data_IF_336950901215
#
_entry.id   IF_336950901215
#
_cell.length_a   1.000
_cell.length_b   1.000
_cell.length_c   1.000
_cell.angle_alpha   90.00
_cell.angle_beta   90.00
_cell.angle_gamma   90.00
#
_symmetry.space_group_name_H-M   'P 1'
#
loop_
_entity.id
_entity.type
_entity.pdbx_description
1 polymer ?
#
# COMPACT_ATOMS: atom_id res chain seq x y z
N UNK A 1 -4.25 -14.96 -12.11
CA UNK A 1 -4.30 -13.49 -12.38
C UNK A 1 -3.69 -13.12 -10.99
N UNK A 2 -2.99 -12.43 -10.98
CA UNK A 2 -2.33 -11.39 -9.38
C UNK A 2 -3.36 -10.54 -8.80
N UNK A 3 -3.15 -10.77 -7.63
CA UNK A 3 -4.53 -9.75 -6.95
C UNK A 3 -4.14 -8.57 -6.46
N UNK A 4 -4.44 -7.62 -6.69
CA UNK A 4 -4.01 -6.25 -6.87
C UNK A 4 -4.58 -5.46 -5.35
N UNK A 5 -3.28 -5.35 -4.70
CA UNK A 5 -3.91 -4.59 -3.29
C UNK A 5 -3.47 -3.22 -3.08
N UNK A 6 -4.51 -2.22 -2.72
CA UNK A 6 -4.00 -0.97 -2.57
C UNK A 6 -3.80 -1.28 -0.86
N UNK A 7 -2.71 -0.52 -0.66
CA UNK A 7 -2.74 0.04 0.92
C UNK A 7 -3.36 1.48 1.28
N UNK A 8 -4.55 1.86 1.99
CA UNK A 8 -4.50 3.20 2.11
C UNK A 8 -5.04 3.38 3.77
N UNK A 9 -4.93 4.62 3.99
CA UNK A 9 -5.61 5.24 5.58
C UNK A 9 -5.44 6.57 5.46
N UNK A 10 -5.99 7.43 6.10
CA UNK A 10 -6.46 8.30 6.25
C UNK A 10 -5.54 9.35 6.33
N UNK A 11 -4.24 8.89 7.40
CA UNK A 11 -3.65 10.07 8.14
C UNK A 11 -2.13 9.72 8.36
N UNK A 12 -1.75 10.74 7.31
CA UNK A 12 0.29 10.66 7.88
C UNK A 12 0.55 10.10 9.57
N UNK A 13 1.10 8.91 9.00
CA UNK A 13 2.00 8.43 10.33
C UNK A 13 0.67 6.65 10.99
N UNK A 14 -0.29 6.76 9.81
CA UNK A 14 -1.10 5.51 10.14
C UNK A 14 -0.27 3.87 9.43
N UNK A 15 1.08 4.07 9.15
CA UNK A 15 1.64 2.97 8.87
C UNK A 15 1.75 2.32 6.93
N UNK A 16 1.23 2.94 6.06
CA UNK A 16 0.45 2.72 4.70
C UNK A 16 1.86 2.36 3.90
N UNK A 17 2.72 3.36 3.70
CA UNK A 17 3.74 2.69 3.31
C UNK A 17 4.86 2.24 4.17
N UNK A 18 4.99 2.06 5.12
CA UNK A 18 5.53 1.06 5.95
C UNK A 18 4.67 -0.61 5.89
N UNK A 19 3.46 -0.74 5.76
CA UNK A 19 2.88 -1.57 5.30
C UNK A 19 2.95 -2.02 4.15
N UNK A 20 3.08 -1.40 2.73
CA UNK A 20 3.16 -1.75 1.83
C UNK A 20 4.36 -2.43 1.36
N UNK A 21 5.47 -1.46 1.84
CA UNK A 21 6.89 -2.18 1.87
C UNK A 21 7.43 -3.29 2.64
N UNK A 22 6.83 -3.06 3.74
CA UNK A 22 7.35 -4.94 4.59
C UNK A 22 6.04 -5.84 4.35
N UNK A 23 4.82 -5.73 3.67
CA UNK A 23 4.28 -7.06 3.14
C UNK A 23 4.69 -6.91 1.82
N UNK A 24 5.12 -6.41 1.00
CA UNK A 24 5.76 -6.59 -0.37
C UNK A 24 6.98 -7.34 -0.04
N UNK A 25 7.96 -7.13 0.74
CA UNK A 25 8.89 -8.22 1.29
C UNK A 25 8.64 -9.20 1.88
N UNK A 26 7.74 -9.66 2.75
CA UNK A 26 7.39 -10.31 3.07
C UNK A 26 6.46 -11.59 2.33
N UNK A 27 5.59 -11.07 1.35
CA UNK A 27 5.52 -11.94 0.87
C UNK A 27 6.68 -12.59 -0.56
N UNK A 28 7.43 -11.32 -0.96
CA UNK A 28 8.72 -12.01 -2.02
C UNK A 28 9.30 -13.42 -1.23
N UNK A 29 9.44 -13.26 0.31
CA UNK A 29 10.47 -14.11 1.35
C UNK A 29 9.70 -15.22 0.95
N UNK A 30 8.08 -15.19 0.96
CA UNK A 30 7.15 -16.45 0.94
C UNK A 30 7.52 -17.02 -0.12
N UNK A 31 7.94 -16.51 -1.31
CA UNK A 31 8.18 -16.99 -2.70
C UNK A 31 7.24 -16.58 -4.16
N UNK A 32 6.32 -15.62 -3.44
CA UNK A 32 5.48 -15.31 -4.09
C UNK A 32 5.98 -13.71 -4.88
N UNK A 33 5.65 -14.05 -6.07
CA UNK A 33 6.27 -12.79 -7.25
C UNK A 33 5.11 -11.44 -6.72
N UNK A 34 6.17 -10.20 -6.86
CA UNK A 34 5.43 -9.13 -6.18
C UNK A 34 5.87 -8.06 -6.42
N UNK A 35 4.87 -7.27 -7.53
CA UNK A 35 5.20 -5.69 -7.16
C UNK A 35 4.77 -4.82 -6.70
N UNK A 36 5.70 -4.09 -5.92
CA UNK A 36 5.51 -2.85 -5.60
C UNK A 36 5.08 -1.65 -5.98
N UNK A 37 4.19 -0.70 -5.79
CA UNK A 37 3.59 0.30 -6.59
C UNK A 37 3.73 1.49 -5.98
N UNK A 38 4.48 2.15 -6.31
CA UNK A 38 4.46 3.99 -5.26
C UNK A 38 3.84 5.11 -6.26
N UNK A 39 2.55 5.13 -5.49
CA UNK A 39 1.49 6.23 -6.10
C UNK A 39 1.62 7.69 -5.37
N UNK A 40 2.82 7.31 -4.25
CA UNK A 40 3.05 8.62 -3.21
C UNK A 40 3.83 9.56 -3.88
N UNK A 41 3.48 10.69 -3.96
CA UNK A 41 4.51 11.66 -4.95
C UNK A 41 5.59 12.18 -3.46
N UNK A 42 5.89 11.73 -2.34
CA UNK A 42 6.51 11.84 -1.33
C UNK A 42 7.82 10.19 -1.25
N UNK A 43 7.18 9.77 -2.42
CA UNK A 43 8.51 8.40 -3.01
C UNK A 43 9.20 7.61 -1.82
N UNK A 44 8.48 7.48 -0.65
CA UNK A 44 8.62 6.94 0.73
C UNK A 44 8.69 5.48 0.28
N UNK A 45 7.92 4.94 -0.46
CA UNK A 45 8.06 3.08 -0.38
C UNK A 45 9.14 2.65 -1.61
N UNK A 46 9.59 3.86 -2.43
CA UNK A 46 10.82 3.69 -3.39
C UNK A 46 12.20 3.95 -2.53
N UNK A 47 12.01 4.94 -1.83
CA UNK A 47 13.40 5.01 -1.12
C UNK A 47 13.35 3.71 -0.05
N UNK A 48 12.66 3.37 0.53
CA UNK A 48 12.52 2.28 1.82
C UNK A 48 12.57 0.65 0.93
N UNK A 49 12.17 0.60 -0.16
CA UNK A 49 12.67 -0.22 -0.61
C UNK A 49 14.10 -0.67 -1.62
N UNK A 50 14.89 0.27 -0.83
CA UNK A 50 16.48 0.40 -1.23
C UNK A 50 16.76 0.95 -2.60
N UNK A 51 16.03 1.43 -3.39
CA UNK A 51 16.02 2.64 -4.56
C UNK A 51 16.31 3.57 -4.55
N UNK A 52 17.15 4.47 -5.13
CA UNK A 52 17.79 5.76 -5.21
C UNK A 52 16.78 6.50 -6.02
N UNK A 53 16.07 7.44 -6.09
CA UNK A 53 14.98 7.97 -6.65
C UNK A 53 16.29 8.77 -8.65
N UNK A 54 17.47 9.03 -7.79
CA UNK A 54 18.45 9.11 -8.98
C UNK A 54 18.81 8.02 -9.65
N UNK A 55 18.50 6.82 -9.57
CA UNK A 55 19.64 5.80 -10.14
C UNK A 55 18.50 5.52 -11.40
N UNK A 56 16.82 6.16 -11.21
CA UNK A 56 15.94 5.61 -12.91
C UNK A 56 15.60 6.99 -13.63
N UNK A 57 15.83 6.51 -14.76
CA UNK A 57 15.40 7.22 -15.75
C UNK A 57 13.83 7.86 -15.92
N UNK A 58 13.40 6.36 -15.52
CA UNK A 58 11.83 6.39 -15.99
C UNK A 58 10.90 6.11 -14.58
N UNK A 59 9.94 6.67 -14.08
CA UNK A 59 9.09 6.17 -13.19
C UNK A 59 7.42 6.18 -13.34
N UNK A 60 6.64 5.57 -12.62
CA UNK A 60 5.36 5.90 -12.83
C UNK A 60 4.66 7.31 -13.47
N UNK A 61 5.61 8.46 -13.36
CA UNK A 61 5.01 9.74 -13.92
C UNK A 61 4.94 9.25 -15.41
N UNK A 62 6.31 8.72 -15.81
CA UNK A 62 6.29 8.17 -17.08
C UNK A 62 4.93 7.45 -17.70
N UNK A 63 5.11 6.71 -17.06
CA UNK A 63 4.20 5.63 -17.53
C UNK A 63 2.69 6.35 -17.58
N UNK A 64 2.37 6.91 -16.50
CA UNK A 64 0.77 7.88 -16.59
C UNK A 64 0.61 8.81 -17.44
N UNK A 65 1.95 9.54 -18.03
CA UNK A 65 2.12 10.58 -19.17
C UNK A 65 1.85 9.49 -20.22
N UNK A 66 2.01 8.41 -20.25
CA UNK A 66 2.25 7.29 -21.90
C UNK A 66 3.25 7.90 -22.21
N UNK A 67 4.91 8.09 -22.05
CA UNK A 67 6.37 8.28 -22.53
C UNK A 67 7.08 6.68 -21.93
N UNK A 68 6.48 5.96 -21.29
CA UNK A 68 7.21 4.64 -21.02
C UNK A 68 5.92 3.71 -20.71
N UNK A 69 6.58 2.26 -20.90
CA UNK A 69 5.49 1.39 -20.69
C UNK A 69 5.47 1.35 -19.02
N UNK A 70 4.58 0.10 -18.72
CA UNK A 70 5.04 -0.16 -17.29
C UNK A 70 6.14 -1.39 -17.11
N UNK A 71 6.67 -2.23 -18.12
CA UNK A 71 7.69 -2.84 -18.23
C UNK A 71 9.38 -1.87 -18.33
N UNK A 72 9.05 -0.81 -19.16
CA UNK A 72 10.28 -0.03 -19.30
C UNK A 72 10.56 0.56 -17.94
N UNK A 73 9.56 0.84 -16.93
CA UNK A 73 9.93 1.53 -15.56
C UNK A 73 10.00 0.79 -14.43
N UNK A 74 9.22 -0.40 -14.48
CA UNK A 74 9.54 -1.54 -13.79
C UNK A 74 11.05 -1.81 -12.91
N UNK A 75 11.25 -1.73 -11.70
CA UNK A 75 12.62 -1.55 -11.55
C UNK A 75 12.92 -3.32 -10.46
N UNK A 76 13.60 -3.96 -10.88
CA UNK A 76 14.32 -4.92 -9.41
C UNK A 76 15.36 -4.79 -8.91
N UNK A 77 14.28 -5.34 -7.40
CA UNK A 77 15.36 -5.25 -5.98
C UNK A 77 16.55 -6.25 -5.57
N UNK A 78 16.99 -5.55 -4.24
CA UNK A 78 17.72 -6.96 -4.15
C UNK A 78 17.04 -8.40 -3.86
N UNK A 79 16.04 -8.52 -3.91
CA UNK A 79 15.06 -9.35 -3.65
C UNK A 79 14.24 -9.92 -5.15
N UNK A 80 14.81 -11.60 -5.17
CA UNK A 80 14.40 -12.07 -6.52
C UNK A 80 13.00 -11.87 -7.11
N UNK A 81 12.17 -12.04 -6.21
CA UNK A 81 10.83 -12.09 -6.27
C UNK A 81 9.80 -10.79 -6.01
N UNK A 82 10.63 -9.72 -6.16
CA UNK A 82 9.78 -8.42 -5.61
C UNK A 82 10.83 -7.38 -6.42
N UNK A 83 9.99 -6.81 -7.49
CA UNK A 83 9.91 -5.84 -8.51
C UNK A 83 9.63 -4.48 -7.45
N UNK A 84 10.05 -3.12 -8.52
CA UNK A 84 9.03 -1.84 -7.97
C UNK A 84 9.02 -1.21 -9.34
N UNK A 85 7.55 -0.33 -9.15
CA UNK A 85 7.52 0.60 -9.93
C UNK A 85 7.57 2.15 -9.02
N UNK A 86 9.43 2.95 -9.32
CA UNK A 86 9.32 3.58 -8.51
C UNK A 86 8.23 4.99 -8.75
N UNK A 87 8.34 5.69 -7.95
CA UNK A 87 8.02 7.69 -8.22
C UNK A 87 8.85 8.66 -8.48
N UNK A 88 8.64 9.33 -9.05
CA UNK A 88 9.79 10.35 -9.43
C UNK A 88 8.83 11.70 -8.67
N UNK A 89 10.38 12.39 -9.22
CA UNK A 89 9.27 14.05 -8.56
C UNK A 89 8.24 15.11 -9.79
N UNK A 90 8.18 14.55 -11.00
CA UNK A 90 6.70 14.53 -11.44
C UNK A 90 5.60 14.34 -11.03
N UNK A 91 5.10 12.86 -10.38
CA UNK A 91 4.14 12.34 -10.09
C UNK A 91 3.24 13.64 -9.89
N UNK A 92 3.53 14.32 -8.72
CA UNK A 92 2.92 15.52 -8.34
C UNK A 92 2.23 16.04 -9.34
N UNK A 93 2.64 16.67 -10.51
CA UNK A 93 2.43 17.68 -11.67
C UNK A 93 1.62 16.85 -12.63
N UNK A 94 2.01 15.52 -12.48
CA UNK A 94 1.02 14.48 -13.47
C UNK A 94 -0.47 14.23 -12.80
N UNK A 95 -0.33 14.46 -11.36
CA UNK A 95 -1.72 13.68 -10.64
C UNK A 95 -2.44 15.29 -10.51
N UNK A 96 -2.15 16.43 -10.50
CA UNK A 96 -2.75 17.23 -10.86
C UNK A 96 -3.48 17.55 -12.07
N UNK A 97 -2.86 16.97 -13.35
CA UNK A 97 -2.98 17.64 -15.13
C UNK A 97 -4.04 16.57 -15.10
N UNK A 98 -3.48 15.21 -15.05
CA UNK A 98 -4.73 13.94 -14.96
C UNK A 98 -6.20 14.05 -14.58
N UNK A 99 -6.21 15.26 -13.21
CA UNK A 99 -7.52 14.92 -12.63
C UNK A 99 -8.14 16.13 -12.94
N UNK A 100 -7.38 16.92 -13.70
CA UNK A 100 -8.58 18.02 -14.34
C UNK A 100 -9.60 17.19 -15.80
N UNK A 101 -9.28 16.28 -15.79
CA UNK A 101 -10.19 15.47 -16.92
C UNK A 101 -10.73 14.23 -16.36
N UNK A 102 -12.04 13.92 -16.61
CA UNK A 102 -13.05 13.21 -16.65
C UNK A 102 -12.43 11.75 -17.12
N UNK A 103 -12.50 10.90 -16.12
CA UNK A 103 -12.30 9.19 -16.77
C UNK A 103 -11.13 8.67 -16.64
N UNK A 104 -9.34 9.78 -16.09
CA UNK A 104 -8.55 9.26 -16.14
C UNK A 104 -7.84 8.73 -14.84
N UNK A 105 -8.62 8.46 -13.73
CA UNK A 105 -8.87 7.85 -12.59
C UNK A 105 -8.93 6.14 -12.75
N UNK A 106 -9.25 6.27 -13.93
CA UNK A 106 -8.99 4.72 -14.39
C UNK A 106 -7.69 4.27 -15.00
N UNK A 107 -7.19 5.07 -15.50
CA UNK A 107 -5.20 4.74 -16.33
C UNK A 107 -4.70 4.17 -15.64
N UNK A 108 -4.37 3.96 -14.00
CA UNK A 108 -3.40 2.94 -13.43
C UNK A 108 -4.29 1.29 -13.62
N UNK A 109 -5.34 1.29 -13.16
CA UNK A 109 -6.01 -0.03 -13.63
C UNK A 109 -5.72 -0.35 -15.25
N UNK A 110 -5.79 0.06 -16.16
CA UNK A 110 -5.19 -0.35 -17.43
C UNK A 110 -4.19 -0.75 -17.60
N UNK A 111 -3.59 -0.07 -17.51
CA UNK A 111 -1.51 -0.26 -17.27
C UNK A 111 -1.29 -1.50 -16.14
N UNK A 112 -1.80 -2.20 -15.61
CA UNK A 112 -1.83 -3.03 -14.48
C UNK A 112 -2.24 -4.26 -15.22
N UNK A 113 -3.39 -3.84 -15.75
CA UNK A 113 -4.52 -5.01 -16.50
C UNK A 113 -3.53 -6.17 -17.42
N UNK A 114 -2.40 -4.97 -18.37
CA UNK A 114 -1.24 -5.49 -19.04
C UNK A 114 -0.31 -6.52 -18.24
N UNK A 115 0.19 -6.36 -17.40
CA UNK A 115 1.16 -6.99 -16.62
C UNK A 115 0.65 -8.39 -15.56
N UNK A 116 -0.65 -7.41 -14.99
CA UNK A 116 -0.90 -8.54 -13.61
C UNK A 116 -0.72 -10.03 -13.93
N UNK A 117 -0.96 -10.85 -15.23
CA UNK A 117 -0.78 -12.09 -15.18
C UNK A 117 0.57 -12.38 -14.93
N UNK A 118 1.80 -11.16 -14.52
CA UNK A 118 3.23 -12.01 -14.51
C UNK A 118 3.57 -11.93 -13.23
N UNK A 119 2.32 -11.60 -12.02
CA UNK A 119 2.79 -11.50 -10.53
C UNK A 119 1.61 -12.23 -9.93
N UNK A 120 2.07 -12.40 -8.55
CA UNK A 120 0.97 -13.54 -7.95
C UNK A 120 0.19 -11.94 -6.84
N UNK A 121 1.13 -11.09 -6.74
CA UNK A 121 0.42 -9.83 -5.63
C UNK A 121 1.02 -8.60 -6.75
N UNK A 122 0.52 -7.54 -6.57
CA UNK A 122 0.65 -6.10 -7.00
C UNK A 122 0.33 -5.11 -6.00
N UNK A 123 1.07 -4.44 -4.87
CA UNK A 123 0.42 -4.02 -3.85
C UNK A 123 0.79 -2.49 -4.18
N UNK A 124 -0.22 -1.59 -3.93
CA UNK A 124 -0.23 0.01 -4.67
C UNK A 124 -0.12 0.69 -3.17
N UNK A 125 1.48 1.24 -3.33
CA UNK A 125 1.03 2.51 -1.76
C UNK A 125 0.67 3.71 -2.13
N UNK A 126 -1.09 3.87 -1.50
CA UNK A 126 -1.44 5.10 -2.11
C UNK A 126 -1.04 6.67 -0.84
N UNK A 127 -1.22 7.44 -1.26
CA UNK A 127 -1.02 9.16 -0.83
C UNK A 127 -1.97 9.60 0.52
N UNK A 128 -1.68 9.90 1.13
CA UNK A 128 -2.63 10.43 2.05
C UNK A 128 -3.42 10.77 1.93
N UNK A 129 -3.58 11.95 0.56
CA UNK A 129 -3.99 12.83 0.43
C UNK A 129 -6.01 12.43 -0.40
N UNK A 130 -6.85 13.10 -0.65
CA UNK A 130 -7.89 12.69 -1.22
C UNK A 130 -8.07 13.14 -2.84
N UNK A 131 -6.77 13.38 -3.30
CA UNK A 131 -6.42 14.07 -4.94
C UNK A 131 -6.69 12.32 -5.79
N UNK A 132 -6.46 12.88 -7.22
CA UNK A 132 -6.61 12.34 -8.32
C UNK A 132 -6.16 10.40 -7.83
N UNK A 133 -4.48 10.36 -7.17
CA UNK A 133 -3.71 9.85 -7.13
C UNK A 133 -4.07 8.41 -6.57
N UNK A 134 -4.59 8.97 -5.48
CA UNK A 134 -5.90 8.42 -4.12
C UNK A 134 -6.83 7.62 -4.88
N UNK A 135 -7.67 8.27 -5.91
CA UNK A 135 -8.43 7.98 -6.52
C UNK A 135 -8.30 6.93 -7.56
N UNK A 136 -7.44 6.75 -8.13
CA UNK A 136 -6.60 6.34 -9.13
C UNK A 136 -5.89 4.85 -8.90
N UNK A 137 -5.67 4.97 -7.63
CA UNK A 137 -5.07 3.75 -6.93
C UNK A 137 -6.16 3.20 -6.07
N UNK A 138 -7.10 3.40 -5.63
CA UNK A 138 -8.56 2.74 -5.24
C UNK A 138 -9.08 1.97 -6.47
N UNK A 139 -9.12 2.79 -7.65
CA UNK A 139 -9.71 2.25 -8.81
C UNK A 139 -9.28 1.43 -9.39
N UNK A 140 -7.75 1.04 -9.41
CA UNK A 140 -6.94 0.17 -9.48
C UNK A 140 -7.00 -1.48 -8.83
N UNK A 141 -7.60 -1.22 -7.55
CA UNK A 141 -7.42 -2.70 -6.72
C UNK A 141 -8.41 -3.18 -7.15
N UNK A 142 -8.23 -4.87 -6.88
CA UNK A 142 -9.33 -5.11 -6.43
C UNK A 142 -9.59 -5.26 -4.63
N UNK A 143 -8.79 -5.19 -3.60
CA UNK A 143 -8.95 -5.18 -2.61
C UNK A 143 -8.12 -3.98 -1.99
N UNK A 144 -8.90 -3.50 -1.31
CA UNK A 144 -7.91 -2.39 -0.24
C UNK A 144 -7.58 -2.96 1.36
N UNK A 145 -6.50 -2.88 1.94
CA UNK A 145 -6.17 -3.14 3.38
C UNK A 145 -5.81 -1.54 3.91
N UNK A 146 -6.83 -1.37 5.21
CA UNK A 146 -6.86 0.10 5.95
C UNK A 146 -5.87 -0.34 6.91
N UNK A 147 -4.87 0.89 6.35
CA UNK A 147 -3.86 0.89 7.16
C UNK A 147 -4.37 1.56 8.44
N UNK A 148 -4.47 1.45 9.61
CA UNK A 148 -4.79 2.45 11.12
C UNK A 148 -3.88 2.57 12.28
N UNK A 149 -3.86 3.38 13.31
CA UNK A 149 -3.08 3.11 14.32
C UNK A 149 -4.33 4.02 15.48
N UNK A 150 -3.84 2.93 16.66
CA UNK A 150 -5.12 3.51 18.09
C UNK A 150 -4.75 4.98 17.72
N UNK A 151 -3.58 5.37 17.84
CA UNK A 151 -3.04 7.05 18.18
C UNK A 151 -2.58 8.04 17.36
N UNK A 152 -3.64 7.64 16.34
CA UNK A 152 -3.19 8.59 15.14
C UNK A 152 -4.39 8.80 14.14
N UNK A 153 -5.26 7.79 14.10
CA UNK A 153 -6.47 7.67 13.53
C UNK A 153 -7.96 8.06 14.48
N UNK A 154 -9.20 8.61 14.19
CA UNK A 154 -10.07 8.60 14.72
C UNK A 154 -10.77 8.49 13.82
N UNK A 155 -12.37 8.16 14.27
CA UNK A 155 -13.32 7.92 13.24
C UNK A 155 -13.84 8.53 12.11
N UNK A 156 -13.72 9.44 12.56
CA UNK A 156 -14.09 11.03 11.25
C UNK A 156 -12.98 10.55 10.26
N UNK A 157 -11.47 10.49 10.48
CA UNK A 157 -10.84 10.02 9.70
C UNK A 157 -11.54 7.97 8.72
N UNK A 158 -11.87 7.30 9.68
CA UNK A 158 -12.53 6.27 9.77
C UNK A 158 -13.80 6.68 8.53
N UNK A 159 -14.55 7.18 8.72
CA UNK A 159 -15.49 7.68 8.22
C UNK A 159 -15.81 8.58 6.92
N UNK A 160 -14.36 9.34 6.50
CA UNK A 160 -14.04 9.97 5.37
C UNK A 160 -13.23 9.02 4.24
N UNK A 161 -12.64 7.73 4.43
CA UNK A 161 -12.26 7.02 3.80
C UNK A 161 -12.93 6.04 3.21
N UNK A 162 -14.22 5.69 3.93
CA UNK A 162 -15.39 5.17 3.36
C UNK A 162 -16.50 5.61 2.09
N UNK A 163 -16.20 6.93 2.61
CA UNK A 163 -17.28 8.10 1.90
C UNK A 163 -15.94 7.45 0.84
N UNK A 164 -14.89 8.07 0.73
CA UNK A 164 -14.33 7.75 -0.54
C UNK A 164 -14.29 6.34 -1.42
N UNK A 165 -13.98 5.48 -0.51
CA UNK A 165 -14.57 4.19 -1.12
C UNK A 165 -15.80 3.77 -1.20
N UNK A 166 -16.89 4.10 -0.85
CA UNK A 166 -18.00 4.62 -1.60
C UNK A 166 -18.22 5.29 -2.74
N UNK A 167 -17.51 6.53 -2.79
CA UNK A 167 -17.65 7.36 -4.35
C UNK A 167 -16.55 6.39 -5.18
N UNK A 168 -15.79 5.98 -4.85
CA UNK A 168 -14.85 5.24 -6.01
C UNK A 168 -15.87 3.95 -6.40
N UNK A 169 -16.19 3.21 -5.76
CA UNK A 169 -17.55 2.09 -6.48
C UNK A 169 -18.33 2.78 -7.00
N UNK A 170 -19.25 3.58 -6.59
CA UNK A 170 -19.94 3.75 -7.64
C UNK A 170 -20.02 5.01 -8.49
N UNK A 171 -18.57 5.51 -8.75
CA UNK A 171 -18.51 6.06 -9.87
C UNK A 171 -18.17 5.70 -10.84
N UNK A 172 -17.07 4.54 -10.37
CA UNK A 172 -16.10 4.22 -11.22
C UNK A 172 -16.68 2.97 -12.00
N UNK A 173 -17.58 2.39 -11.18
CA UNK A 173 -18.07 0.93 -11.25
C UNK A 173 -17.03 -0.30 -11.29
N UNK A 174 -16.35 -0.04 -10.36
CA UNK A 174 -15.09 -1.22 -9.59
C UNK A 174 -15.47 -2.27 -8.48
N UNK A 175 -15.07 -3.02 -8.67
CA UNK A 175 -15.44 -4.09 -7.56
C UNK A 175 -14.99 -4.56 -6.37
N UNK A 176 -13.98 -3.20 -6.05
CA UNK A 176 -13.02 -3.00 -4.83
C UNK A 176 -13.82 -3.25 -3.94
N UNK A 177 -12.68 -4.68 -2.69
CA UNK A 177 -13.09 -5.03 -1.71
C UNK A 177 -12.41 -4.42 -0.73
N UNK A 178 -13.18 -4.31 0.41
CA UNK A 178 -11.98 -3.77 2.38
C UNK A 178 -11.67 -5.46 2.21
N UNK A 179 -10.20 -5.64 2.60
CA UNK A 179 -9.59 -6.93 2.60
C UNK A 179 -9.36 -6.88 4.02
N UNK A 180 -9.53 -5.51 4.97
CA UNK A 180 -9.34 -5.88 6.31
C UNK A 180 -8.58 -4.19 6.99
N UNK A 181 -8.71 -4.33 7.86
CA UNK A 181 -7.98 -3.78 8.76
C UNK A 181 -6.71 -3.72 10.03
N UNK A 182 -5.36 -3.47 9.08
CA UNK A 182 -4.27 -3.63 10.08
C UNK A 182 -3.62 -2.75 11.03
N UNK A 183 -3.90 -3.04 11.94
CA UNK A 183 -3.27 -1.93 13.10
C UNK A 183 -2.05 -2.02 13.35
N UNK A 184 -1.45 -0.82 12.78
CA UNK A 184 -0.14 -0.35 13.11
C UNK A 184 0.37 0.14 14.77
N UNK A 185 1.33 -0.33 14.99
CA UNK A 185 2.20 0.16 16.62
C UNK A 185 1.50 0.21 17.82
N UNK A 186 0.66 -1.42 17.43
CA UNK A 186 -0.51 -1.30 18.63
C UNK A 186 0.58 -2.36 19.75
N UNK A 187 0.34 -2.61 21.24
CA UNK A 187 1.08 -3.37 22.07
C UNK A 187 0.36 -4.67 22.49
N UNK A 188 -1.37 -4.47 21.92
CA UNK A 188 -1.76 -5.82 22.31
C UNK A 188 -3.25 -5.65 21.37
N UNK A 189 -3.97 -7.16 21.61
CA UNK A 189 -5.39 -6.96 21.12
C UNK A 189 -6.73 -5.80 21.69
N UNK A 190 -6.27 -6.25 23.19
CA UNK A 190 -7.20 -5.27 23.94
C UNK A 190 -7.14 -3.58 23.66
N UNK A 191 -5.62 -2.81 23.30
CA UNK A 191 -5.71 -1.74 23.03
C UNK A 191 -6.44 -1.39 21.34
N UNK A 192 -6.46 -2.53 20.46
CA UNK A 192 -7.55 -2.43 19.56
C UNK A 192 -9.10 -2.79 19.93
N UNK A 193 -9.34 -3.58 20.61
CA UNK A 193 -10.75 -3.57 20.63
C UNK A 193 -11.31 -2.25 21.77
N UNK A 194 -10.37 -1.96 22.63
CA UNK A 194 -10.64 -0.80 23.38
C UNK A 194 -10.70 0.53 22.15
N UNK A 195 -10.21 0.59 21.25
CA UNK A 195 -10.46 1.21 20.20
C UNK A 195 -11.59 1.65 19.51
N UNK A 196 -12.01 0.35 18.64
CA UNK A 196 -12.89 0.19 18.61
C UNK A 196 -14.33 0.41 19.26
N UNK A 197 -14.02 -0.10 20.30
CA UNK A 197 -15.02 0.44 21.36
C UNK A 197 -15.22 1.73 21.58
N UNK A 198 -14.20 2.22 22.08
CA UNK A 198 -14.77 4.20 22.01
C UNK A 198 -14.79 4.92 20.82
N UNK A 199 -14.60 4.35 20.06
CA UNK A 199 -14.77 4.84 18.58
C UNK A 199 -15.92 4.79 17.90
N UNK A 200 -17.05 3.60 18.23
CA UNK A 200 -18.06 2.94 17.96
C UNK A 200 -17.95 2.70 16.86
N UNK A 201 -16.98 1.55 16.17
CA UNK A 201 -16.28 0.58 15.46
C UNK A 201 -16.30 -0.23 15.60
N UNK A 202 -17.35 -1.24 16.60
CA UNK A 202 -17.24 -2.55 16.88
C UNK A 202 -17.88 -3.29 16.38
N UNK A 203 -18.69 -2.71 14.84
CA UNK A 203 -18.96 -3.49 13.79
C UNK A 203 -18.30 -3.93 12.97
N UNK A 204 -16.83 -2.93 13.01
CA UNK A 204 -16.33 -3.71 11.84
C UNK A 204 -14.72 -4.62 12.36
N UNK A 205 -15.22 -5.06 13.65
CA UNK A 205 -14.35 -6.10 14.14
C UNK A 205 -13.96 -7.21 13.41
N UNK A 206 -14.91 -7.77 12.84
CA UNK A 206 -14.93 -9.22 11.62
C UNK A 206 -13.76 -8.57 10.34
N UNK A 207 -13.29 -7.38 10.54
CA UNK A 207 -12.52 -6.73 9.44
C UNK A 207 -11.18 -6.79 10.09
N UNK A 208 -11.21 -6.31 10.90
CA UNK A 208 -9.52 -6.69 11.55
C UNK A 208 -8.82 -7.92 11.58
N UNK A 209 -7.84 -7.61 11.30
CA UNK A 209 -7.03 -9.14 10.96
C UNK A 209 -6.70 -9.34 12.33
N UNK A 210 -6.27 -10.51 12.26
CA UNK A 210 -5.59 -11.76 13.81
C UNK A 210 -3.99 -10.96 13.76
N UNK A 211 -3.32 -10.71 12.83
CA UNK A 211 -1.75 -9.85 12.94
C UNK A 211 -2.13 -8.62 13.31
N UNK A 212 -1.49 -7.98 14.03
CA UNK A 212 -1.39 -6.52 14.14
C UNK A 212 -0.02 -6.23 13.59
N UNK A 213 0.87 -5.09 13.91
CA UNK A 213 2.31 -4.53 13.55
C UNK A 213 2.35 -3.78 15.45
N UNK A 214 3.55 -4.42 15.83
CA UNK A 214 3.89 -4.00 17.23
C UNK A 214 4.88 -2.31 16.91
N UNK A 215 4.98 -2.14 18.32
CA UNK A 215 5.79 -0.60 18.08
C UNK A 215 6.87 -1.51 18.20
N UNK A 216 8.42 -1.21 17.16
CA UNK A 216 9.61 -1.62 17.19
C UNK A 216 10.23 -0.16 16.88
N UNK A 217 11.47 -0.43 17.96
CA UNK A 217 12.58 0.33 17.46
C UNK A 217 13.63 0.16 16.09
N UNK A 218 13.61 -1.26 15.79
CA UNK A 218 14.30 -1.39 14.90
C UNK A 218 13.79 -1.15 13.39
N UNK A 219 12.36 -1.52 13.21
CA UNK A 219 11.27 -0.40 12.46
C UNK A 219 11.84 0.93 12.24
N UNK A 220 12.06 1.91 13.13
CA UNK A 220 12.17 3.64 12.79
C UNK A 220 13.85 3.05 12.27
N UNK A 221 14.68 2.70 12.91
CA UNK A 221 16.22 2.37 12.34
C UNK A 221 16.04 1.95 11.19
N UNK A 222 15.28 0.86 10.57
CA UNK A 222 14.95 0.28 9.14
C UNK A 222 14.78 1.34 7.87
N UNK A 223 13.51 2.32 8.37
CA UNK A 223 13.38 3.15 7.40
C UNK A 223 14.38 4.27 7.45
N UNK A 224 14.81 4.66 8.85
CA UNK A 224 16.19 5.71 8.75
C UNK A 224 17.07 5.53 7.88
N UNK A 225 17.39 3.63 7.87
CA UNK A 225 19.13 3.54 6.74
C UNK A 225 18.36 3.09 5.43
N UNK A 226 16.86 3.22 5.42
CA UNK A 226 15.98 3.15 3.56
C UNK A 226 16.28 1.52 3.26
N UNK A 227 15.83 1.05 4.28
CA UNK A 227 16.13 -0.61 4.05
C UNK A 227 15.04 -1.09 4.51
N UNK A 228 14.21 -2.43 4.13
CA UNK A 228 13.28 -3.20 4.71
C UNK A 228 13.33 -3.92 5.77
N UNK A 229 12.50 -3.86 6.45
CA UNK A 229 12.71 -4.21 8.12
C UNK A 229 13.38 -5.72 8.44
N UNK A 230 13.09 -6.40 7.15
CA UNK A 230 13.29 -7.87 7.36
C UNK A 230 14.87 -8.27 6.86
N UNK A 231 15.09 -7.09 5.89
CA UNK A 231 16.55 -7.25 5.46
C UNK A 231 17.42 -6.39 6.31
N UNK A 232 16.88 -5.72 7.36
CA UNK A 232 17.80 -5.01 8.65
C UNK A 232 17.75 -5.86 9.63
N UNK A 233 16.45 -6.85 9.74
CA UNK A 233 16.29 -7.59 11.34
C UNK A 233 15.26 -8.13 11.34
N UNK A 234 15.44 -9.63 10.37
CA UNK A 234 13.82 -10.50 10.52
C UNK A 234 13.84 -11.15 11.26
N UNK A 235 14.59 -10.97 12.59
CA UNK A 235 14.08 -11.49 14.26
C UNK A 235 13.21 -10.79 14.75
N UNK A 236 13.27 -9.14 14.55
CA UNK A 236 12.30 -7.90 15.43
C UNK A 236 10.89 -8.41 15.64
N UNK A 237 10.18 -7.91 15.95
CA UNK A 237 8.89 -7.82 16.62
C UNK A 237 7.70 -7.92 15.74
N UNK A 238 8.27 -6.53 14.93
CA UNK A 238 7.58 -6.10 13.76
C UNK A 238 7.81 -6.73 13.04
N UNK A 239 9.41 -7.41 12.14
CA UNK A 239 9.65 -7.76 11.22
C UNK A 239 8.60 -9.31 11.40
N UNK A 240 8.59 -10.24 12.21
CA UNK A 240 7.82 -11.15 12.87
C UNK A 240 6.31 -11.31 12.50
N UNK A 241 5.80 -10.00 12.61
CA UNK A 241 4.50 -10.00 12.26
C UNK A 241 4.04 -9.35 11.28
N UNK A 242 4.94 -8.75 10.19
CA UNK A 242 4.71 -8.93 8.92
C UNK A 242 4.88 -9.92 8.23
N UNK A 243 5.76 -11.12 8.50
CA UNK A 243 6.07 -12.23 8.25
C UNK A 243 4.45 -12.74 8.66
N UNK A 244 3.83 -13.08 9.99
CA UNK A 244 3.08 -13.50 9.67
C UNK A 244 1.48 -12.70 9.22
N UNK A 245 1.84 -11.42 8.71
CA UNK A 245 0.81 -11.26 8.21
C UNK A 245 0.52 -11.31 6.68
N UNK A 246 1.65 -11.61 6.04
CA UNK A 246 1.99 -11.96 4.82
C UNK A 246 1.43 -13.98 4.41
N UNK A 247 1.57 -14.42 5.41
CA UNK A 247 1.05 -15.64 5.62
C UNK A 247 -0.48 -16.13 5.45
N UNK A 248 -1.15 -14.60 6.98
CA UNK A 248 -2.24 -14.56 6.45
C UNK A 248 -3.15 -14.40 4.90
N UNK A 249 -2.97 -13.41 4.50
CA UNK A 249 -3.05 -12.84 3.10
C UNK A 249 -2.84 -13.79 1.96
N UNK A 250 -1.74 -15.05 2.16
CA UNK A 250 -1.73 -15.82 1.42
C UNK A 250 -2.81 -16.98 1.46
N UNK A 251 -3.07 -17.34 2.93
CA UNK A 251 -4.32 -18.28 3.30
C UNK A 251 -5.62 -17.94 3.04
N UNK A 252 -6.01 -16.51 2.93
CA UNK A 252 -7.18 -15.94 2.54
C UNK A 252 -7.27 -15.31 1.17
N UNK A 253 -6.19 -15.99 0.34
CA UNK A 253 -6.66 -15.33 -1.16
C UNK A 253 -5.97 -16.69 -1.50
N UNK A 254 -6.07 -18.03 -1.48
CA UNK A 254 -5.73 -19.15 -2.05
C UNK A 254 -7.12 -19.42 -2.50
#
# INVERSE_FOLDING_TARGET
>A
MGKVLTISGQKGGSGKTVTAVNLAVSLSLYGEKVLLIDCDPQGCATEWSGIKALDHALDISCVLNGTATMGEAIVKTELACLEILPTGFDLFSVGLRLGRAVGNEKILRLFIEDIQSEYDYIIIDAPSSYGFLSVAALTAADWLIIAMCTRHNSVEDFHCLLKLIKYVRDTHEVPLKIAGLLFNRCKTKEEINGFLADQNLLETQDLVYDTFIPEDENLKKSIDLKTPLALYDIKSPASLAYLNFAKEMVLAFT
#
